data_IF_710013330622
#
_entry.id   IF_710013330622
#
_cell.length_a   1.000
_cell.length_b   1.000
_cell.length_c   1.000
_cell.angle_alpha   90.00
_cell.angle_beta   90.00
_cell.angle_gamma   90.00
#
_symmetry.space_group_name_H-M   'P 1'
#
loop_
_entity.id
_entity.type
_entity.pdbx_description
1 polymer ?
#
# COMPACT_ATOMS: atom_id res chain seq x y z
N UNK A 1 24.89 -39.87 26.83
CA UNK A 1 24.70 -38.60 27.17
C UNK A 1 24.81 -37.83 25.27
N UNK A 2 23.75 -37.49 24.78
CA UNK A 2 23.84 -36.83 23.81
C UNK A 2 23.14 -35.37 23.65
N UNK A 3 23.99 -34.40 23.50
CA UNK A 3 23.91 -33.31 24.01
C UNK A 3 23.00 -32.61 22.65
N UNK A 4 21.97 -32.08 22.98
CA UNK A 4 20.79 -31.38 21.74
C UNK A 4 21.44 -30.26 21.33
N UNK A 5 21.94 -30.25 19.57
CA UNK A 5 22.01 -28.91 18.96
C UNK A 5 21.15 -27.84 19.57
N UNK A 6 21.67 -26.27 19.47
CA UNK A 6 20.58 -25.30 19.69
C UNK A 6 20.06 -24.65 18.61
N UNK A 7 18.93 -24.95 18.76
CA UNK A 7 18.15 -24.44 17.91
C UNK A 7 18.11 -22.89 17.25
N UNK A 8 18.68 -22.88 16.39
CA UNK A 8 18.90 -21.80 15.20
C UNK A 8 17.47 -20.94 15.02
N UNK A 9 16.97 -20.83 15.86
CA UNK A 9 15.90 -19.76 15.77
C UNK A 9 16.22 -18.18 15.22
N UNK A 10 16.55 -18.28 13.77
CA UNK A 10 16.65 -17.26 12.75
C UNK A 10 15.34 -17.02 12.55
N UNK A 11 14.33 -16.57 13.10
CA UNK A 11 13.17 -16.17 12.53
C UNK A 11 13.13 -14.71 12.44
N UNK A 12 14.06 -14.53 11.16
CA UNK A 12 14.52 -13.16 10.68
C UNK A 12 13.79 -13.02 9.66
N UNK A 13 12.21 -13.58 9.66
CA UNK A 13 11.21 -12.76 8.68
C UNK A 13 11.53 -11.64 8.05
N UNK A 14 12.01 -11.34 7.09
CA UNK A 14 12.85 -10.08 6.11
C UNK A 14 11.45 -8.87 6.83
N UNK A 15 12.37 -8.08 7.40
CA UNK A 15 11.22 -6.88 7.55
C UNK A 15 10.38 -6.44 6.43
N UNK A 16 9.28 -6.72 5.94
CA UNK A 16 9.40 -6.66 4.15
C UNK A 16 8.47 -5.76 4.61
N UNK A 17 8.38 -4.86 4.21
CA UNK A 17 8.31 -3.45 3.90
C UNK A 17 7.17 -3.48 3.27
N UNK A 18 5.71 -3.60 3.92
CA UNK A 18 4.07 -3.61 3.31
C UNK A 18 3.95 -2.05 2.49
N UNK A 19 3.82 -2.16 1.34
CA UNK A 19 3.80 -1.12 0.52
C UNK A 19 2.17 -1.26 -0.72
N UNK A 20 1.81 0.09 -0.83
CA UNK A 20 0.88 -0.37 -2.20
C UNK A 20 -0.63 -1.04 -1.82
N UNK A 21 -0.86 -2.28 -2.45
CA UNK A 21 -2.23 -3.10 -2.07
C UNK A 21 -1.74 -3.80 -0.48
N UNK A 22 -0.83 -4.17 -0.10
CA UNK A 22 -0.58 -4.96 0.66
C UNK A 22 -0.35 -4.41 1.66
N UNK A 23 0.03 -2.76 1.93
CA UNK A 23 0.11 -2.15 2.81
C UNK A 23 -1.40 -1.54 3.34
N UNK A 24 -2.69 -1.83 2.65
CA UNK A 24 -4.13 -1.60 2.35
C UNK A 24 -4.66 -2.57 3.07
N UNK A 25 -4.00 -4.22 2.64
CA UNK A 25 -4.05 -5.00 3.44
C UNK A 25 -3.95 -5.10 4.68
N UNK A 26 -2.49 -5.15 5.20
CA UNK A 26 -2.57 -5.08 6.56
C UNK A 26 -3.43 -3.66 7.61
N UNK A 27 -3.42 -2.87 7.12
CA UNK A 27 -4.38 -1.62 7.41
C UNK A 27 -5.80 -2.18 7.48
N UNK A 28 -6.71 -2.40 6.52
CA UNK A 28 -7.93 -3.08 6.83
C UNK A 28 -7.97 -3.83 7.58
N UNK A 29 -6.95 -4.56 7.92
CA UNK A 29 -6.80 -5.82 8.96
C UNK A 29 -7.17 -5.09 10.44
N UNK A 30 -6.26 -4.75 10.57
CA UNK A 30 -5.91 -3.63 11.49
C UNK A 30 -6.67 -2.81 12.19
N UNK A 31 -7.48 -1.58 11.26
CA UNK A 31 -8.32 -1.46 11.41
C UNK A 31 -10.14 -1.88 11.56
N UNK A 32 -10.10 -2.99 11.43
CA UNK A 32 -11.35 -3.98 11.72
C UNK A 32 -12.54 -3.46 10.82
N UNK A 33 -12.17 -3.17 9.38
CA UNK A 33 -12.83 -2.70 8.60
C UNK A 33 -14.37 -3.65 7.94
N UNK A 34 -15.30 -3.80 8.27
CA UNK A 34 -16.79 -4.65 8.12
C UNK A 34 -16.57 -4.18 6.19
N UNK A 35 -17.00 -5.76 5.85
CA UNK A 35 -17.48 -5.34 4.57
C UNK A 35 -18.96 -5.87 4.36
N UNK A 36 -20.04 -5.06 3.45
CA UNK A 36 -19.71 -4.38 2.18
C UNK A 36 -19.59 -2.96 2.90
N UNK A 37 -18.45 -2.32 2.46
CA UNK A 37 -18.68 -1.04 2.53
C UNK A 37 -18.31 0.35 1.57
N UNK A 38 -18.73 1.46 1.38
CA UNK A 38 -18.65 2.24 0.05
C UNK A 38 -17.20 2.97 0.19
N UNK A 39 -16.69 3.09 -0.68
CA UNK A 39 -15.44 4.70 -1.04
C UNK A 39 -15.63 5.49 0.07
N UNK A 40 -16.74 6.20 0.04
CA UNK A 40 -17.17 7.64 1.54
C UNK A 40 -16.93 6.98 2.28
N UNK A 41 -17.65 5.73 2.73
CA UNK A 41 -17.49 5.41 4.48
C UNK A 41 -16.05 5.16 4.86
N UNK A 42 -15.30 4.65 3.43
CA UNK A 42 -13.73 4.12 4.20
C UNK A 42 -13.70 5.34 4.29
N UNK A 43 -13.44 6.56 3.32
CA UNK A 43 -13.18 7.89 3.26
C UNK A 43 -13.61 8.47 4.82
N UNK A 44 -14.63 8.48 5.00
CA UNK A 44 -14.98 9.23 6.27
C UNK A 44 -14.33 8.59 7.34
N UNK A 45 -14.19 7.64 8.03
CA UNK A 45 -13.76 6.81 8.34
C UNK A 45 -11.92 6.45 8.53
N UNK A 46 -11.67 6.48 7.70
CA UNK A 46 -10.34 6.10 7.73
C UNK A 46 -9.45 6.85 6.48
N UNK A 47 -9.86 7.96 6.37
CA UNK A 47 -9.30 8.85 4.74
C UNK A 47 -7.96 9.89 5.33
N UNK A 48 -8.09 10.01 6.47
CA UNK A 48 -6.83 10.64 7.18
C UNK A 48 -5.62 9.61 7.22
N UNK A 49 -5.72 8.35 7.43
CA UNK A 49 -4.73 7.23 7.40
C UNK A 49 -3.75 7.40 6.57
N UNK A 50 -2.34 6.85 6.62
CA UNK A 50 -1.07 7.17 5.77
C UNK A 50 -1.22 5.82 5.46
N UNK A 51 -0.74 5.17 4.15
CA UNK A 51 -0.74 4.28 3.26
C UNK A 51 0.83 4.48 2.49
N UNK A 52 2.00 3.67 2.94
CA UNK A 52 2.82 3.71 1.77
C UNK A 52 2.44 3.16 0.96
N UNK A 53 2.54 3.74 -0.54
CA UNK A 53 2.17 4.14 -1.67
C UNK A 53 3.67 3.24 -2.59
N UNK A 54 5.12 3.44 -2.38
CA UNK A 54 6.29 2.77 -2.89
C UNK A 54 7.41 2.31 -1.59
N UNK A 55 8.25 1.49 -2.42
CA UNK A 55 8.91 1.19 -1.44
C UNK A 55 10.16 2.15 -1.20
N UNK A 56 10.51 3.40 -1.48
CA UNK A 56 10.84 4.83 -1.49
C UNK A 56 10.41 5.61 -0.21
N UNK A 57 9.71 4.69 0.71
CA UNK A 57 8.91 5.33 1.65
C UNK A 57 8.18 6.74 1.19
N UNK A 58 7.75 6.75 -0.14
CA UNK A 58 6.37 7.47 -0.12
C UNK A 58 4.95 7.23 0.11
N UNK A 59 4.33 8.04 0.61
CA UNK A 59 2.81 8.12 1.80
C UNK A 59 2.00 8.79 1.25
N UNK A 60 0.78 8.11 0.96
CA UNK A 60 -0.64 8.85 0.62
C UNK A 60 -1.68 8.92 1.61
N UNK A 61 -2.46 9.83 1.77
CA UNK A 61 -3.91 9.28 2.56
C UNK A 61 -4.69 8.26 2.05
N UNK A 62 -5.75 7.74 3.09
CA UNK A 62 -6.39 7.07 2.48
C UNK A 62 -7.34 7.39 1.05
N UNK A 63 -7.93 8.71 1.76
CA UNK A 63 -9.06 9.60 1.01
C UNK A 63 -8.00 9.97 -0.20
N UNK A 64 -6.75 9.93 -0.33
CA UNK A 64 -6.12 11.00 -1.76
C UNK A 64 -5.89 9.42 -2.44
N UNK A 65 -5.82 8.66 -2.35
CA UNK A 65 -6.19 6.95 -3.11
C UNK A 65 -7.21 6.97 -3.62
N UNK A 66 -8.32 6.46 -2.38
CA UNK A 66 -9.84 6.40 -2.67
C UNK A 66 -9.95 7.42 -3.92
N UNK A 67 -9.88 8.62 -3.93
CA UNK A 67 -10.11 9.70 -4.84
C UNK A 67 -9.75 9.01 -6.16
N UNK A 68 -8.53 8.72 -6.59
CA UNK A 68 -8.43 7.91 -7.77
C UNK A 68 -8.83 6.42 -8.12
N UNK A 69 -9.83 6.13 -7.56
CA UNK A 69 -10.60 4.86 -7.60
C UNK A 69 -11.55 5.28 -7.94
N UNK A 70 -12.08 4.73 -9.61
CA UNK A 70 -13.54 4.61 -9.97
C UNK A 70 -14.63 3.84 -9.30
N UNK A 71 -14.20 3.17 -8.20
CA UNK A 71 -15.65 2.14 -8.04
C UNK A 71 -15.36 2.54 -6.36
N UNK A 72 -17.21 3.11 -6.16
CA UNK A 72 -17.89 3.54 -5.31
C UNK A 72 -17.97 2.84 -3.87
N UNK A 73 -18.13 1.38 -4.54
CA UNK A 73 -18.67 0.33 -3.12
C UNK A 73 -17.97 -1.11 -3.29
N UNK A 74 -17.35 -1.48 -2.37
CA UNK A 74 -16.42 -2.74 -2.14
C UNK A 74 -17.65 -3.55 -1.45
N UNK A 75 -17.91 -4.79 -1.89
CA UNK A 75 -18.54 -6.30 -1.43
C UNK A 75 -17.78 -7.32 -0.33
N UNK A 76 -16.41 -7.34 -0.80
CA UNK A 76 -15.11 -7.68 0.04
C UNK A 76 -13.97 -6.87 0.18
N UNK A 77 -12.77 -7.59 1.04
CA UNK A 77 -11.77 -6.84 1.24
C UNK A 77 -10.84 -7.02 -0.47
N UNK A 78 -11.48 -8.41 -0.43
CA UNK A 78 -10.42 -8.60 -2.19
C UNK A 78 -10.97 -7.66 -3.51
N UNK A 79 -12.25 -7.38 -3.56
CA UNK A 79 -12.50 -6.21 -4.75
C UNK A 79 -11.85 -5.28 -4.48
N UNK A 80 -11.93 -4.79 -2.96
CA UNK A 80 -11.13 -3.41 -2.54
C UNK A 80 -9.76 -3.44 -2.82
N UNK A 81 -9.22 -4.36 -2.98
CA UNK A 81 -7.31 -4.33 -3.25
C UNK A 81 -7.27 -4.68 -4.46
N UNK A 82 -8.55 -5.43 -5.51
CA UNK A 82 -8.43 -5.12 -7.20
C UNK A 82 -8.55 -3.87 -7.46
N UNK A 83 -9.62 -3.82 -7.15
CA UNK A 83 -9.59 -1.87 -7.74
C UNK A 83 -8.46 -0.98 -7.08
N UNK A 84 -7.97 -0.90 -6.24
CA UNK A 84 -6.97 -0.23 -5.49
C UNK A 84 -5.67 -0.54 -6.55
N UNK A 85 -5.02 -1.64 -6.76
CA UNK A 85 -4.16 -2.17 -7.41
C UNK A 85 -3.75 -1.03 -8.65
N UNK A 86 -4.71 -0.97 -10.28
CA UNK A 86 -4.49 -0.24 -10.60
C UNK A 86 -4.33 1.54 -10.20
N UNK A 87 -4.55 1.73 -9.05
CA UNK A 87 -4.51 2.98 -8.70
C UNK A 87 -2.82 3.30 -8.24
N UNK A 88 -2.64 2.41 -7.50
CA UNK A 88 -1.07 2.25 -6.81
C UNK A 88 0.33 2.38 -8.03
N UNK A 89 -0.16 1.13 -9.76
CA UNK A 89 0.49 1.13 -10.08
C UNK A 89 0.44 2.85 -11.54
N UNK A 90 -0.27 3.36 -11.23
CA UNK A 90 -0.45 4.49 -12.04
C UNK A 90 0.28 5.97 -11.31
N UNK A 91 -0.05 5.52 -9.94
CA UNK A 91 0.72 6.71 -8.60
C UNK A 91 2.43 6.31 -8.56
N UNK A 92 2.49 5.36 -8.68
CA UNK A 92 4.10 4.64 -9.12
C UNK A 92 4.63 5.45 -10.48
N UNK A 93 3.73 5.57 -11.32
CA UNK A 93 4.29 6.01 -12.59
C UNK A 93 4.84 7.30 -12.70
N UNK A 94 3.56 7.78 -12.24
CA UNK A 94 3.55 9.79 -11.76
C UNK A 94 4.67 10.14 -11.24
N UNK A 95 4.86 9.55 -9.73
CA UNK A 95 6.42 9.53 -8.88
C UNK A 95 7.57 8.76 -9.63
N UNK A 96 7.92 7.77 -10.14
CA UNK A 96 8.88 7.34 -11.15
C UNK A 96 9.33 8.25 -12.16
N UNK A 97 8.06 8.59 -13.02
CA UNK A 97 8.39 9.87 -14.22
C UNK A 97 8.80 11.07 -14.00
N UNK A 98 8.18 11.41 -12.90
CA UNK A 98 8.42 13.06 -12.23
C UNK A 98 10.23 12.82 -11.78
N UNK A 99 10.59 11.73 -11.49
CA UNK A 99 12.12 11.62 -11.17
C UNK A 99 13.01 11.48 -12.34
N UNK A 100 12.41 11.14 -13.19
CA UNK A 100 13.35 10.36 -14.66
C UNK A 100 13.50 11.72 -15.23
N UNK A 101 12.27 12.57 -14.94
CA UNK A 101 12.22 13.80 -16.44
C UNK A 101 12.98 15.19 -15.24
N UNK A 102 13.28 14.66 -14.02
CA UNK A 102 13.96 15.52 -13.46
C UNK A 102 15.59 15.34 -13.50
N UNK A 103 15.74 14.16 -13.98
CA UNK A 103 17.34 13.66 -13.81
C UNK A 103 17.78 13.97 -15.39
N UNK A 104 16.88 13.91 -16.25
CA UNK A 104 17.05 13.94 -17.63
C UNK A 104 17.63 15.68 -18.25
N UNK A 105 16.35 16.50 -17.20
CA UNK A 105 16.91 17.93 -17.02
C UNK A 105 18.44 18.62 -16.30
N UNK A 106 19.50 17.53 -15.68
CA UNK A 106 20.53 17.98 -15.78
C UNK A 106 21.67 17.55 -16.45
N UNK A 107 21.34 16.71 -17.98
CA UNK A 107 22.26 16.26 -18.87
C UNK A 107 22.09 16.67 -19.87
N UNK A 108 23.18 17.99 -19.98
CA UNK A 108 23.45 18.72 -21.39
C UNK A 108 23.25 17.77 -22.58
N UNK A 109 22.33 18.29 -23.88
CA UNK A 109 22.92 17.74 -25.05
C UNK A 109 24.06 17.55 -25.56
#
# INVERSE_FOLDING_TARGET
>A
MAARPPSNDIDDEPDTIEFGIVAVDAAVKEWGVSFPITNRELADNYGDKQIAVDPSGHEATLAAILSDCPCDHFGDKQELLNELHPVFEQRRERISGSILGRLRAMVPF
#
